data_IF_910781404730
#
_entry.id   IF_910781404730
#
_cell.length_a   1.000
_cell.length_b   1.000
_cell.length_c   1.000
_cell.angle_alpha   90.00
_cell.angle_beta   90.00
_cell.angle_gamma   90.00
#
_symmetry.space_group_name_H-M   'P 1'
#
loop_
_entity.id
_entity.type
_entity.pdbx_description
1 polymer ?
#
# COMPACT_ATOMS: atom_id res chain seq x y z
N UNK A 1 3.33 9.64 -10.23
CA UNK A 1 2.87 8.97 -8.89
C UNK A 1 4.13 8.94 -7.98
N UNK A 2 3.72 8.91 -6.63
CA UNK A 2 5.48 9.02 -4.94
C UNK A 2 3.88 7.78 -4.24
N UNK A 3 5.16 7.29 -3.96
CA UNK A 3 5.15 6.29 -2.65
C UNK A 3 5.84 6.65 -1.94
N UNK A 4 4.79 6.71 -0.86
CA UNK A 4 5.83 7.05 0.46
C UNK A 4 5.62 5.91 1.32
N UNK A 5 7.10 5.34 1.97
CA UNK A 5 6.73 4.09 3.15
C UNK A 5 7.08 4.59 4.77
N UNK A 6 5.66 4.82 5.39
CA UNK A 6 6.18 5.13 6.97
C UNK A 6 6.50 3.34 7.61
N UNK A 7 7.78 3.13 7.88
CA UNK A 7 7.76 1.87 8.03
C UNK A 7 8.86 1.19 7.63
N UNK A 8 9.01 -0.07 8.55
CA UNK A 8 9.80 -1.12 7.69
C UNK A 8 9.87 -1.69 6.71
N UNK A 9 9.36 -0.92 5.13
CA UNK A 9 9.37 -1.21 4.07
C UNK A 9 10.34 -1.80 3.75
N UNK A 10 11.36 -2.86 2.42
CA UNK A 10 12.40 -2.96 2.10
C UNK A 10 11.44 -3.62 0.57
N UNK A 11 11.41 -3.07 -0.15
CA UNK A 11 10.66 -3.34 -1.40
C UNK A 11 10.66 -2.47 -2.51
N UNK A 12 10.90 -2.65 -3.86
CA UNK A 12 11.34 -1.69 -5.18
C UNK A 12 9.84 -0.66 -5.13
N UNK A 13 9.83 0.49 -5.02
CA UNK A 13 8.88 0.99 -5.30
C UNK A 13 8.36 1.26 -7.35
N UNK A 14 8.81 0.80 -8.14
CA UNK A 14 8.74 0.83 -9.50
C UNK A 14 7.74 -0.35 -9.58
N UNK A 15 8.07 -1.34 -8.80
CA UNK A 15 6.56 -2.99 -8.55
C UNK A 15 5.29 -2.37 -8.44
N UNK A 16 4.94 -1.81 -7.19
CA UNK A 16 4.39 -0.94 -6.82
C UNK A 16 3.19 0.17 -7.90
N UNK A 17 4.30 0.80 -8.36
CA UNK A 17 3.62 2.03 -9.40
C UNK A 17 2.93 1.11 -10.39
N UNK A 18 3.90 0.21 -11.07
CA UNK A 18 3.23 -0.27 -12.37
C UNK A 18 1.91 -1.19 -12.45
N UNK A 19 2.00 -1.65 -10.68
CA UNK A 19 1.21 -2.42 -10.37
C UNK A 19 -0.11 -1.37 -9.85
N UNK A 20 -0.16 -0.63 -9.50
CA UNK A 20 -1.59 0.69 -9.58
C UNK A 20 -1.61 1.13 -10.68
N UNK A 21 -0.76 1.08 -11.68
CA UNK A 21 -1.49 1.50 -13.06
C UNK A 21 -1.89 0.35 -13.95
N UNK A 22 -1.93 -0.97 -13.34
CA UNK A 22 -2.23 -2.34 -13.86
C UNK A 22 -4.27 -1.83 -14.11
N UNK A 23 -4.90 -1.91 -15.35
CA UNK A 23 -6.35 -2.17 -14.89
C UNK A 23 -6.88 -3.72 -15.05
N UNK A 24 -7.79 -4.06 -13.92
CA UNK A 24 -8.19 -3.00 -12.71
C UNK A 24 -6.65 -2.77 -11.83
N UNK A 25 -7.83 -1.51 -11.29
CA UNK A 25 -6.60 -1.23 -9.97
C UNK A 25 -6.50 -2.25 -9.05
N UNK A 26 -5.56 -2.44 -8.45
CA UNK A 26 -5.15 -3.77 -7.01
C UNK A 26 -5.96 -2.66 -6.02
N UNK A 27 -6.58 -3.77 -5.10
CA UNK A 27 -7.02 -3.35 -3.74
C UNK A 27 -5.70 -3.34 -2.93
N UNK A 28 -6.00 -2.40 -1.62
CA UNK A 28 -5.14 -2.70 -0.63
C UNK A 28 -4.88 -3.95 -0.28
N UNK A 29 -5.50 -5.44 0.40
CA UNK A 29 -4.58 -6.03 0.29
C UNK A 29 -3.51 -6.79 -0.90
N UNK A 30 -4.77 -6.72 -1.98
CA UNK A 30 -3.49 -7.34 -3.02
C UNK A 30 -2.34 -6.56 -3.47
N UNK A 31 -2.35 -5.27 -2.97
CA UNK A 31 -1.02 -4.31 -3.02
C UNK A 31 -0.07 -4.48 -1.59
N UNK A 32 -0.96 -4.99 -0.72
CA UNK A 32 0.03 -5.64 0.61
C UNK A 32 0.57 -6.99 0.64
N UNK A 33 -0.25 -7.95 -0.06
CA UNK A 33 0.29 -9.37 -0.11
C UNK A 33 1.62 -8.62 -1.65
N UNK A 34 1.58 -8.29 -2.31
CA UNK A 34 2.48 -7.97 -3.73
C UNK A 34 3.66 -7.22 -2.11
N UNK A 35 3.62 -6.29 -1.43
CA UNK A 35 4.70 -6.21 -0.59
C UNK A 35 5.17 -6.88 0.31
N UNK A 36 4.88 -8.18 0.61
CA UNK A 36 5.37 -9.53 1.39
C UNK A 36 4.46 -9.02 2.45
N UNK A 37 3.87 -8.44 3.00
CA UNK A 37 2.77 -8.58 3.98
C UNK A 37 1.89 -9.49 4.05
N UNK A 38 2.22 -10.69 5.18
CA UNK A 38 1.08 -11.68 5.14
C UNK A 38 -0.26 -10.76 5.75
N UNK A 39 -1.63 -11.79 5.52
CA UNK A 39 -2.67 -10.75 5.70
C UNK A 39 -3.25 -10.64 6.74
N UNK A 40 -2.34 -11.62 7.89
CA UNK A 40 -2.53 -11.09 9.49
C UNK A 40 -2.29 -9.52 9.81
N UNK A 41 -0.87 -9.04 9.20
CA UNK A 41 -0.78 -8.40 9.24
C UNK A 41 -1.46 -7.15 8.44
N UNK A 42 -2.34 -7.25 7.39
CA UNK A 42 -2.70 -6.13 6.95
C UNK A 42 -3.63 -5.29 7.57
N UNK A 43 -4.43 -5.80 9.17
CA UNK A 43 -5.56 -5.06 9.48
C UNK A 43 -4.66 -3.94 10.16
N UNK A 44 -3.61 -4.25 10.41
CA UNK A 44 -2.69 -3.33 11.05
C UNK A 44 -1.79 -2.67 10.27
N UNK A 45 -1.50 -2.04 8.87
CA UNK A 45 -1.20 -1.73 7.66
C UNK A 45 -2.02 -0.49 7.67
N UNK A 46 -2.08 0.93 7.40
CA UNK A 46 -3.05 1.98 6.97
C UNK A 46 -2.39 2.16 5.43
N UNK A 47 -3.08 2.29 4.48
CA UNK A 47 -2.96 2.92 3.41
C UNK A 47 -3.94 4.35 3.12
N UNK A 48 -2.96 5.11 2.58
CA UNK A 48 -3.31 7.05 2.11
C UNK A 48 -3.11 7.32 1.17
N UNK A 49 -4.05 7.68 0.21
CA UNK A 49 -4.16 7.22 -1.11
C UNK A 49 -4.99 9.03 -1.17
N UNK A 50 -4.05 9.51 -2.26
CA UNK A 50 -4.48 11.20 -2.40
C UNK A 50 -4.78 12.00 -1.59
N UNK A 51 -4.09 11.70 0.31
CA UNK A 51 -4.25 12.42 1.27
C UNK A 51 -5.76 11.72 2.19
N UNK A 52 -6.24 10.76 1.26
CA UNK A 52 -7.45 10.43 1.92
C UNK A 52 -7.01 8.53 2.29
N UNK A 53 -7.63 8.04 4.31
CA UNK A 53 -7.42 6.74 4.48
C UNK A 53 -7.76 6.08 3.70
N UNK A 54 -7.35 5.03 2.66
CA UNK A 54 -8.48 3.88 1.83
C UNK A 54 -8.95 2.97 2.88
N UNK A 55 -10.55 2.39 2.60
CA UNK A 55 -11.04 1.16 3.47
C UNK A 55 -9.94 0.01 2.76
N UNK A 56 -10.34 -1.12 3.24
CA UNK A 56 -9.33 -2.36 2.46
C UNK A 56 -9.99 -3.04 1.97
N UNK A 57 -11.40 -2.83 1.50
CA UNK A 57 -11.58 -3.25 0.44
C UNK A 57 -11.97 -2.28 -0.71
N UNK A 58 -11.53 -1.16 -0.47
CA UNK A 58 -11.01 -0.24 -1.81
C UNK A 58 -10.32 -0.27 -2.85
N UNK A 59 -10.31 0.21 -4.02
CA UNK A 59 -9.16 -0.23 -5.03
C UNK A 59 -8.22 1.56 -5.07
N UNK A 60 -7.17 0.70 -5.57
CA UNK A 60 -5.81 2.19 -5.31
C UNK A 60 -5.94 2.47 -6.73
N UNK A 61 -6.71 3.15 -7.16
CA UNK A 61 -6.76 3.84 -8.19
C UNK A 61 -5.74 4.96 -8.49
N UNK A 62 -4.80 4.96 -9.98
CA UNK A 62 -3.88 5.54 -9.76
C UNK A 62 -3.89 7.58 -9.41
N UNK A 63 -3.47 7.62 -8.28
CA UNK A 63 -3.29 8.88 -7.44
C UNK A 63 -1.58 8.78 -7.85
N UNK A 64 -1.71 10.70 -7.96
CA UNK A 64 -0.41 11.38 -7.92
C UNK A 64 0.44 11.04 -6.38
N UNK A 65 -0.20 10.43 -5.31
CA UNK A 65 0.28 10.13 -3.88
C UNK A 65 0.00 8.92 -3.19
N UNK A 66 0.55 7.89 -3.01
CA UNK A 66 -0.20 7.04 -1.77
C UNK A 66 1.33 6.85 -0.64
N UNK A 67 0.62 6.69 0.26
CA UNK A 67 1.27 6.57 1.70
C UNK A 67 0.90 5.19 2.25
N UNK A 68 1.90 4.60 2.87
CA UNK A 68 1.74 3.14 3.05
C UNK A 68 2.58 3.12 4.46
N UNK A 69 1.32 3.19 6.05
CA UNK A 69 1.77 3.26 7.24
C UNK A 69 1.96 1.56 7.91
N UNK A 70 3.23 1.49 8.20
CA UNK A 70 3.18 0.03 8.34
C UNK A 70 3.54 0.07 9.89
N UNK A 71 3.19 -0.24 11.64
CA UNK A 71 3.29 -0.19 12.60
C UNK A 71 4.87 -0.81 12.75
N UNK A 72 5.79 -0.56 13.29
CA UNK A 72 6.95 -0.56 13.86
C UNK A 72 6.50 -1.39 14.93
N UNK A 73 6.59 -2.63 14.89
CA UNK A 73 6.24 -3.72 15.99
C UNK A 73 7.37 -3.76 16.84
N UNK A 74 8.04 -2.68 17.80
CA UNK A 74 8.93 -2.50 19.03
C UNK A 74 8.00 -3.07 19.85
N UNK A 75 8.37 -4.25 20.25
CA UNK A 75 8.19 -4.77 21.68
C UNK A 75 9.27 -5.35 22.56
#
# INVERSE_FOLDING_TARGET
MKIQFLGSIFKPEQKLIDKVESNPPPTVPQLLSELGYPGEQHRFISVIVGGRRLRFNESIASVEEIIITVPVGGG
#
